data_IF_573960446851
#
_entry.id   IF_573960446851
#
_cell.length_a   1.000
_cell.length_b   1.000
_cell.length_c   1.000
_cell.angle_alpha   90.00
_cell.angle_beta   90.00
_cell.angle_gamma   90.00
#
_symmetry.space_group_name_H-M   'P 1'
#
loop_
_entity.id
_entity.type
_entity.pdbx_description
1 polymer ?
#
# COMPACT_ATOMS: atom_id res chain seq x y z
N UNK A 1 -14.93 -3.67 26.22
CA UNK A 1 -14.32 -3.93 25.13
C UNK A 1 -13.48 -3.08 24.91
N UNK A 2 -11.59 -3.62 25.28
CA UNK A 2 -10.66 -2.87 24.51
C UNK A 2 -9.81 -2.87 23.61
N UNK A 3 -9.81 -2.22 22.76
CA UNK A 3 -9.37 -2.96 20.90
C UNK A 3 -7.42 -3.12 21.52
N UNK A 4 -7.09 -3.97 20.72
CA UNK A 4 -5.88 -4.24 21.27
C UNK A 4 -4.60 -3.03 20.79
N UNK A 5 -3.67 -3.59 21.15
CA UNK A 5 -2.78 -2.11 20.95
C UNK A 5 -2.23 -2.42 19.22
N UNK A 6 -2.08 -1.18 18.66
CA UNK A 6 -1.54 -1.12 17.00
C UNK A 6 0.12 -1.66 17.22
N UNK A 7 0.07 -3.03 16.01
CA UNK A 7 1.34 -2.44 15.80
C UNK A 7 2.20 -1.82 15.25
N UNK A 8 3.71 -1.97 14.70
CA UNK A 8 4.39 -1.10 13.80
C UNK A 8 3.54 -0.14 12.19
N UNK A 9 3.07 -1.34 12.24
CA UNK A 9 2.26 -1.07 10.94
C UNK A 9 0.98 -0.63 10.51
N UNK A 10 0.43 -0.27 12.24
CA UNK A 10 -0.86 0.91 12.19
C UNK A 10 -1.73 -0.07 12.51
N UNK A 11 -2.96 0.49 12.26
CA UNK A 11 -4.05 -0.09 12.27
C UNK A 11 -4.99 0.44 10.89
N UNK A 12 -6.13 -0.45 10.55
CA UNK A 12 -6.42 -0.45 9.06
C UNK A 12 -7.29 0.62 9.02
N UNK A 13 -6.75 1.81 7.98
CA UNK A 13 -7.68 3.25 7.80
C UNK A 13 -9.04 2.89 7.36
N UNK A 14 -9.61 1.82 7.41
CA UNK A 14 -10.78 1.95 7.33
C UNK A 14 -12.17 0.89 8.72
N UNK A 15 -11.49 0.65 9.37
CA UNK A 15 -12.33 -0.34 9.93
C UNK A 15 -11.67 -0.14 11.55
N UNK A 16 -10.42 0.83 11.63
CA UNK A 16 -9.71 1.15 12.86
C UNK A 16 -9.25 -0.57 13.56
N UNK A 17 -9.20 -1.28 13.10
CA UNK A 17 -8.38 -2.74 14.25
C UNK A 17 -7.27 -2.69 13.28
N UNK A 18 -6.31 -3.17 14.04
CA UNK A 18 -4.64 -3.22 14.04
C UNK A 18 -4.59 -3.95 13.23
N UNK A 19 -3.49 -3.91 11.98
CA UNK A 19 -3.32 -4.41 10.82
C UNK A 19 -2.27 -6.11 11.14
N UNK A 20 -2.38 -6.92 10.50
CA UNK A 20 -1.99 -8.03 10.67
C UNK A 20 -0.64 -8.20 10.49
N UNK A 21 0.42 -8.70 11.18
CA UNK A 21 1.69 -9.03 10.73
C UNK A 21 1.96 -9.77 9.84
N UNK A 22 1.33 -10.61 9.66
CA UNK A 22 1.25 -11.49 8.13
C UNK A 22 0.89 -10.33 7.19
N UNK A 23 2.30 -10.30 6.18
CA UNK A 23 1.79 -9.53 5.08
C UNK A 23 0.97 -10.04 3.92
N UNK A 24 0.43 -11.26 3.99
CA UNK A 24 -0.80 -11.60 2.99
C UNK A 24 -1.77 -11.12 3.51
N UNK A 25 -2.24 -10.39 4.79
CA UNK A 25 -3.36 -10.36 5.62
C UNK A 25 -3.93 -8.89 5.39
N UNK A 26 -3.35 -7.83 4.37
CA UNK A 26 -3.25 -6.44 4.49
C UNK A 26 -2.33 -6.06 2.75
N UNK A 27 -3.29 -4.72 2.44
CA UNK A 27 -2.93 -4.49 0.90
C UNK A 27 -2.64 -3.39 1.07
N UNK A 28 -1.04 -3.04 0.47
CA UNK A 28 -0.70 -1.34 0.08
C UNK A 28 -1.46 -0.47 -0.89
N UNK A 29 -2.96 0.69 -0.92
CA UNK A 29 -3.02 1.36 -1.56
C UNK A 29 -2.14 2.63 -2.13
N UNK A 30 -1.48 1.82 -3.44
CA UNK A 30 -0.06 2.71 -4.10
C UNK A 30 -0.89 4.14 -4.65
N UNK A 31 -2.26 4.37 -4.78
CA UNK A 31 -2.53 5.80 -5.08
C UNK A 31 -2.41 6.63 -3.74
N UNK A 32 -2.45 6.02 -2.29
CA UNK A 32 -2.26 6.87 -1.54
C UNK A 32 -1.04 5.94 -0.45
N UNK A 33 -0.49 4.82 -0.36
CA UNK A 33 0.28 4.28 0.74
C UNK A 33 -0.37 4.39 1.55
N UNK A 34 -1.85 4.01 1.39
CA UNK A 34 -2.23 3.46 3.04
C UNK A 34 -2.46 1.96 3.16
N UNK A 35 -2.36 1.21 4.28
CA UNK A 35 -2.68 -0.07 4.48
C UNK A 35 -3.46 -0.57 4.90
N UNK A 36 -4.42 -1.08 3.96
CA UNK A 36 -5.81 -1.36 4.52
C UNK A 36 -5.83 -2.79 4.29
N UNK A 37 -6.65 -3.53 5.51
CA UNK A 37 -6.63 -4.97 5.74
C UNK A 37 -7.50 -5.59 4.56
N UNK A 38 -7.21 -6.81 4.27
CA UNK A 38 -8.11 -8.01 2.96
C UNK A 38 -9.39 -7.89 3.59
N UNK A 39 -10.16 -8.09 4.56
CA UNK A 39 -10.87 -7.99 5.01
C UNK A 39 -11.73 -6.62 4.60
N UNK A 40 -11.46 -5.38 4.56
CA UNK A 40 -11.47 -4.10 4.22
C UNK A 40 -11.57 -3.82 2.68
N UNK A 41 -10.59 -4.54 2.46
CA UNK A 41 -10.21 -4.65 0.50
C UNK A 41 -11.32 -5.04 -0.29
N UNK A 42 -11.36 -6.42 0.35
CA UNK A 42 -11.95 -7.59 -0.20
C UNK A 42 -13.87 -6.94 0.13
N UNK A 43 -14.45 -6.57 1.22
CA UNK A 43 -15.58 -5.99 0.80
C UNK A 43 -16.29 -5.01 0.13
N UNK A 44 -15.06 -3.93 -0.24
CA UNK A 44 -14.87 -2.94 -0.98
C UNK A 44 -14.80 -3.25 -2.64
N UNK A 45 -14.58 -4.87 -2.79
CA UNK A 45 -14.41 -5.09 -4.65
C UNK A 45 -15.72 -5.90 -4.63
N UNK A 46 -16.23 -6.68 -3.65
CA UNK A 46 -17.69 -7.31 -3.12
C UNK A 46 -18.82 -6.06 -3.89
N UNK A 47 -18.92 -4.47 -2.79
CA UNK A 47 -19.23 -3.67 -3.53
C UNK A 47 -19.58 -3.03 -4.52
N UNK A 48 -18.51 -3.10 -4.98
CA UNK A 48 -18.18 -2.67 -6.15
C UNK A 48 -18.47 -3.36 -7.45
N UNK A 49 -18.63 -4.55 -7.59
CA UNK A 49 -19.22 -5.78 -8.54
C UNK A 49 -20.34 -5.90 -8.25
N UNK A 50 -21.36 -5.71 -7.17
CA UNK A 50 -22.89 -6.23 -7.05
C UNK A 50 -23.13 -4.81 -7.06
N UNK A 51 -22.80 -3.32 -7.07
CA UNK A 51 -23.32 -2.20 -8.10
C UNK A 51 -22.91 -1.87 -9.08
N UNK A 52 -21.62 -2.50 -9.86
CA UNK A 52 -21.27 -2.52 -11.16
C UNK A 52 -20.83 -1.26 -11.28
N UNK A 53 -20.18 -1.07 -10.06
CA UNK A 53 -18.99 -0.06 -10.21
C UNK A 53 -17.55 -0.05 -10.88
N UNK A 54 -17.10 1.08 -10.97
CA UNK A 54 -15.75 1.02 -11.05
C UNK A 54 -14.55 0.81 -9.62
N UNK A 55 -13.88 -0.07 -9.87
CA UNK A 55 -13.04 0.29 -8.93
C UNK A 55 -12.31 1.06 -8.36
N UNK A 56 -12.21 1.21 -6.95
CA UNK A 56 -11.42 2.83 -6.38
C UNK A 56 -10.96 2.41 -5.31
N UNK A 57 -10.07 3.00 -4.57
CA UNK A 57 -9.41 3.10 -3.30
C UNK A 57 -10.50 3.07 -2.55
N UNK A 58 -10.61 2.49 -1.50
CA UNK A 58 -11.50 2.43 -0.06
C UNK A 58 -11.23 3.68 0.98
N UNK A 59 -10.45 4.32 0.39
CA UNK A 59 -9.61 5.63 1.35
C UNK A 59 -10.08 6.57 0.94
N UNK A 60 -9.03 6.99 -0.12
CA UNK A 60 -9.16 8.18 -0.85
C UNK A 60 -9.81 7.96 -2.27
N UNK A 61 -10.47 7.47 -2.51
CA UNK A 61 -12.13 7.08 -3.71
C UNK A 61 -11.07 6.95 -5.09
N UNK A 62 -9.61 7.52 -5.10
CA UNK A 62 -9.15 7.18 -6.28
C UNK A 62 -9.25 6.18 -7.31
N UNK A 63 -9.65 6.16 -9.06
CA UNK A 63 -9.54 5.27 -9.43
C UNK A 63 -8.77 4.13 -9.48
N UNK A 64 -8.66 2.86 -9.66
CA UNK A 64 -7.87 2.05 -9.37
C UNK A 64 -6.65 2.53 -10.78
N UNK A 65 -5.29 2.70 -10.71
CA UNK A 65 -4.50 2.87 -11.81
C UNK A 65 -4.45 1.81 -12.79
N UNK A 66 -4.97 2.30 -14.09
CA UNK A 66 -5.60 1.46 -14.88
C UNK A 66 -4.56 0.01 -15.37
N UNK A 67 -3.09 0.52 -15.45
CA UNK A 67 -2.23 -0.55 -15.82
C UNK A 67 -0.64 -0.45 -14.82
N UNK A 68 0.25 -1.56 -14.81
CA UNK A 68 1.19 -1.42 -13.97
C UNK A 68 2.45 -0.36 -14.31
N UNK A 69 2.41 0.00 -15.59
CA UNK A 69 3.43 0.97 -15.90
C UNK A 69 2.69 2.25 -15.51
N UNK A 70 1.56 3.11 -15.17
CA UNK A 70 0.91 4.38 -14.98
C UNK A 70 0.80 4.16 -13.38
N UNK A 71 1.42 2.63 -12.35
CA UNK A 71 1.52 2.84 -11.14
C UNK A 71 2.84 2.92 -10.55
N UNK A 72 3.57 2.48 -12.00
CA UNK A 72 5.49 2.51 -11.52
C UNK A 72 5.93 3.92 -12.10
N UNK A 73 5.24 4.36 -12.77
CA UNK A 73 5.94 5.70 -12.95
C UNK A 73 5.28 6.74 -11.83
N UNK A 74 4.03 7.06 -11.48
CA UNK A 74 3.04 7.21 -9.83
C UNK A 74 4.54 7.44 -8.82
N UNK A 75 4.81 6.00 -8.79
CA UNK A 75 5.88 5.79 -8.10
C UNK A 75 7.12 6.18 -8.04
N UNK A 76 7.48 6.21 -9.14
CA UNK A 76 8.74 6.99 -9.49
C UNK A 76 8.53 8.85 -9.33
N UNK A 77 7.86 9.19 -9.34
CA UNK A 77 7.68 10.29 -9.43
C UNK A 77 7.58 10.77 -7.84
N UNK A 78 6.77 10.20 -6.82
CA UNK A 78 6.44 10.32 -5.63
C UNK A 78 7.88 9.57 -4.75
N UNK A 79 8.83 9.11 -5.44
CA UNK A 79 10.08 8.83 -4.94
C UNK A 79 11.00 10.06 -4.95
N UNK A 80 11.01 10.25 -6.43
CA UNK A 80 11.58 11.63 -6.77
C UNK A 80 11.55 12.60 -5.46
N UNK A 81 10.01 12.89 -4.92
CA UNK A 81 9.59 13.93 -4.12
C UNK A 81 9.81 13.61 -2.90
N UNK A 82 10.65 12.50 -2.46
CA UNK A 82 11.00 12.02 -1.05
C UNK A 82 9.74 11.81 -0.62
N UNK A 83 8.82 11.24 -1.12
CA UNK A 83 7.84 9.93 -0.34
C UNK A 83 8.29 8.70 0.65
N UNK A 84 8.61 8.45 1.61
CA UNK A 84 9.17 7.58 2.11
C UNK A 84 8.52 6.09 1.64
N UNK A 85 6.84 5.84 1.90
CA UNK A 85 6.52 5.03 1.29
C UNK A 85 6.72 4.63 -0.14
N UNK A 86 6.77 5.87 -1.12
CA UNK A 86 6.94 5.44 -2.49
C UNK A 86 8.38 4.95 -2.18
N UNK A 87 9.79 5.10 -2.10
CA UNK A 87 10.84 4.93 -2.25
C UNK A 87 10.76 3.82 -1.27
N UNK A 88 10.06 3.28 -0.63
CA UNK A 88 10.12 1.54 0.22
C UNK A 88 9.60 0.60 -0.96
N UNK A 89 8.68 1.26 -1.74
CA UNK A 89 8.09 0.53 -2.77
C UNK A 89 9.19 -0.09 -4.22
N UNK A 90 10.20 1.10 -4.36
CA UNK A 90 10.99 0.73 -4.79
C UNK A 90 12.30 -0.19 -4.47
N UNK A 91 12.34 -0.65 -3.25
CA UNK A 91 13.19 -1.52 -2.71
C UNK A 91 12.38 -2.43 -2.70
N UNK A 92 11.27 -2.57 -2.15
CA UNK A 92 10.67 -4.02 -2.95
C UNK A 92 10.74 -4.63 -4.09
N UNK A 93 10.56 -3.57 -5.07
CA UNK A 93 10.78 -3.71 -6.50
C UNK A 93 11.66 -4.42 -6.48
N UNK A 94 13.18 -3.89 -6.79
CA UNK A 94 14.42 -4.28 -6.28
C UNK A 94 14.93 -5.87 -6.28
N UNK A 95 14.04 -5.48 -4.93
CA UNK A 95 14.48 -7.45 -4.21
C UNK A 95 13.69 -8.34 -5.17
N UNK A 96 12.49 -8.22 -5.63
CA UNK A 96 12.02 -8.94 -6.49
C UNK A 96 12.62 -8.83 -7.63
N UNK A 97 13.54 -8.51 -8.16
CA UNK A 97 14.07 -8.79 -9.68
C UNK A 97 15.89 -9.02 -9.01
N UNK A 98 15.72 -9.52 -7.56
CA UNK A 98 17.18 -10.05 -7.62
C UNK A 98 18.32 -9.10 -6.95
N UNK A 99 17.88 -7.78 -7.47
CA UNK A 99 19.01 -6.70 -7.22
C UNK A 99 19.00 -6.40 -5.44
N UNK A 100 19.29 -6.53 -4.68
CA UNK A 100 19.67 -6.52 -3.01
C UNK A 100 20.06 -5.87 -2.38
N UNK A 101 21.17 -5.04 -3.40
CA UNK A 101 22.11 -3.64 -3.10
C UNK A 101 21.01 -2.82 -3.11
N UNK A 102 20.51 -2.61 -4.26
CA UNK A 102 19.71 -1.57 -5.17
C UNK A 102 18.58 -1.20 -3.93
N UNK A 103 17.68 -2.66 -3.25
CA UNK A 103 17.05 -2.71 -2.55
C UNK A 103 17.13 -2.46 -0.97
N UNK A 104 18.26 -2.66 -0.62
CA UNK A 104 18.54 -1.92 0.57
C UNK A 104 19.28 -0.24 0.64
N UNK A 105 19.67 -0.12 -0.50
CA UNK A 105 19.69 1.69 -0.46
C UNK A 105 18.54 2.32 -0.64
N UNK A 106 17.45 1.70 -1.22
CA UNK A 106 16.25 2.61 -0.83
C UNK A 106 15.51 2.25 0.35
N UNK A 107 15.67 1.57 0.82
CA UNK A 107 15.35 1.34 2.41
C UNK A 107 15.81 1.80 3.13
N UNK A 108 16.72 2.18 3.51
CA UNK A 108 18.15 2.89 3.91
C UNK A 108 17.66 4.23 3.93
N UNK A 109 17.44 5.06 2.24
CA UNK A 109 16.94 6.30 2.05
C UNK A 109 15.52 6.46 2.90
N UNK A 110 14.16 5.41 2.64
CA UNK A 110 12.97 5.52 3.15
C UNK A 110 13.11 6.07 4.39
N UNK A 111 13.98 5.02 5.77
CA UNK A 111 14.17 4.86 7.12
C UNK A 111 14.52 6.28 7.25
N UNK A 112 15.32 7.07 6.70
CA UNK A 112 16.05 8.57 6.90
C UNK A 112 15.00 9.59 6.72
N UNK A 113 13.88 9.05 6.67
CA UNK A 113 13.27 10.64 5.84
C UNK A 113 11.48 10.51 6.66
#
# INVERSE_FOLDING_TARGET
FKQPESSHLGDCTICCLPLSLDGKKYVVMECCYKLICNGCHCANQIRELEGKLQHKCPFCRHPSLATEEVRFLMNVKRAEANDPAAIFQMGVKCLKEGDYDGAFQYWTKAAGL
#
